data_IF_800266914059
#
_entry.id   IF_800266914059
#
_cell.length_a   1.000
_cell.length_b   1.000
_cell.length_c   1.000
_cell.angle_alpha   90.00
_cell.angle_beta   90.00
_cell.angle_gamma   90.00
#
_symmetry.space_group_name_H-M   'P 1'
#
loop_
_entity.id
_entity.type
_entity.pdbx_description
1 polymer ?
#
# COMPACT_ATOMS: atom_id res chain seq x y z
N UNK A 1 14.56 -11.92 -6.95
CA UNK A 1 12.98 -11.00 -6.06
C UNK A 1 14.66 -10.32 -4.64
N UNK A 2 15.31 -10.69 -5.16
CA UNK A 2 17.11 -10.21 -4.46
C UNK A 2 16.97 -8.93 -3.67
N UNK A 3 16.43 -7.29 -4.96
CA UNK A 3 16.83 -6.53 -4.62
C UNK A 3 15.88 -6.00 -3.54
N UNK A 4 14.83 -6.15 -3.36
CA UNK A 4 13.55 -5.53 -2.23
C UNK A 4 13.89 -6.45 -0.79
N UNK A 5 14.49 -7.72 -1.34
CA UNK A 5 14.75 -8.40 -0.07
C UNK A 5 15.77 -7.48 0.66
N UNK A 6 16.91 -7.55 0.01
CA UNK A 6 18.13 -6.95 0.54
C UNK A 6 17.79 -5.14 1.19
N UNK A 7 17.10 -4.50 0.31
CA UNK A 7 16.93 -2.78 0.48
C UNK A 7 16.04 -3.00 2.07
N UNK A 8 15.01 -4.37 2.23
CA UNK A 8 14.62 -4.40 3.80
C UNK A 8 15.64 -4.69 4.84
N UNK A 9 16.69 -5.16 4.41
CA UNK A 9 17.67 -5.67 5.89
C UNK A 9 18.83 -3.87 6.04
N UNK A 10 18.60 -2.61 5.03
CA UNK A 10 19.27 -1.84 5.03
C UNK A 10 18.44 -0.43 5.60
N UNK A 11 17.24 -0.48 4.97
CA UNK A 11 16.24 0.78 5.36
C UNK A 11 14.71 0.24 5.60
N UNK A 12 13.96 0.68 6.55
CA UNK A 12 12.48 0.74 6.28
C UNK A 12 11.45 1.03 4.81
N UNK A 13 11.59 -0.12 4.79
CA UNK A 13 10.92 -0.51 2.88
C UNK A 13 9.04 -0.89 3.71
N UNK A 14 8.24 0.32 3.26
CA UNK A 14 6.68 0.20 3.25
C UNK A 14 6.11 -0.52 1.94
N UNK A 15 5.43 -0.85 2.22
CA UNK A 15 4.66 -2.22 3.23
C UNK A 15 5.51 -2.91 4.02
N UNK A 16 4.73 -3.71 4.76
CA UNK A 16 5.43 -4.91 5.38
C UNK A 16 5.13 -6.14 4.23
N UNK A 17 6.35 -7.41 3.97
CA UNK A 17 6.10 -8.19 2.65
C UNK A 17 5.16 -8.88 2.56
N UNK A 18 4.15 -9.00 3.65
CA UNK A 18 2.92 -9.74 3.86
C UNK A 18 1.68 -8.78 3.39
N UNK A 19 1.61 -7.50 3.25
CA UNK A 19 0.92 -6.51 2.51
C UNK A 19 1.12 -6.00 1.16
N UNK A 20 2.23 -6.61 1.11
CA UNK A 20 2.26 -5.94 -0.54
C UNK A 20 1.34 -6.61 -1.66
N UNK A 21 0.93 -7.50 -1.58
CA UNK A 21 -0.37 -8.13 -1.97
C UNK A 21 -1.44 -8.29 -1.48
N UNK A 22 -1.82 -7.33 -0.82
CA UNK A 22 -2.97 -7.42 0.41
C UNK A 22 -4.07 -7.34 -0.10
N UNK A 23 -4.11 -6.46 -1.18
CA UNK A 23 -5.65 -6.11 -2.34
C UNK A 23 -5.93 -7.70 -3.40
N UNK A 24 -5.21 -8.53 -3.45
CA UNK A 24 -5.48 -9.56 -3.73
C UNK A 24 -6.54 -10.39 -2.74
N UNK A 25 -6.47 -10.24 -1.38
CA UNK A 25 -6.98 -10.91 -0.73
C UNK A 25 -8.03 -10.39 -0.47
N UNK A 26 -9.00 -9.51 -0.78
CA UNK A 26 -10.23 -8.40 -0.52
C UNK A 26 -10.60 -8.22 -1.50
N UNK A 27 -10.23 -8.94 -2.63
CA UNK A 27 -11.03 -8.95 -4.30
C UNK A 27 -10.47 -10.01 -5.14
N UNK A 28 -11.26 -10.82 -5.61
CA UNK A 28 -11.10 -11.98 -6.22
C UNK A 28 -11.22 -11.70 -7.58
N UNK A 29 -10.14 -12.22 -8.08
CA UNK A 29 -9.34 -12.11 -10.08
C UNK A 29 -11.01 -11.44 -10.43
N UNK A 30 -11.85 -12.78 -10.93
CA UNK A 30 -13.34 -13.07 -11.52
C UNK A 30 -13.85 -11.16 -10.99
N UNK A 31 -13.84 -10.96 -9.46
CA UNK A 31 -15.30 -9.98 -9.04
C UNK A 31 -14.50 -8.62 -9.27
N UNK A 32 -13.32 -8.28 -10.13
CA UNK A 32 -12.50 -7.08 -10.47
C UNK A 32 -13.62 -6.28 -11.35
N UNK A 33 -13.80 -5.03 -11.42
CA UNK A 33 -14.91 -4.59 -12.00
C UNK A 33 -14.36 -2.85 -12.19
N UNK A 34 -13.04 -2.60 -11.49
CA UNK A 34 -12.21 -1.32 -11.70
C UNK A 34 -11.01 -1.48 -10.91
N UNK A 35 -9.67 -1.08 -11.50
CA UNK A 35 -8.87 -1.30 -11.06
C UNK A 35 -8.26 0.49 -10.74
N UNK A 36 -7.88 1.08 -9.45
CA UNK A 36 -7.15 2.02 -8.96
C UNK A 36 -5.90 2.27 -8.99
N UNK A 37 -5.53 3.06 -9.61
CA UNK A 37 -3.64 2.81 -10.08
C UNK A 37 -3.26 4.01 -9.46
N UNK A 38 -2.72 3.63 -7.85
CA UNK A 38 -1.31 4.75 -7.11
C UNK A 38 -0.18 4.77 -8.36
N UNK A 39 0.82 5.74 -7.72
CA UNK A 39 2.29 6.06 -7.74
C UNK A 39 2.82 4.96 -6.80
N UNK A 40 3.04 5.29 -5.60
CA UNK A 40 3.81 4.39 -4.79
C UNK A 40 3.57 4.36 -3.18
N UNK A 41 3.49 3.63 -2.67
CA UNK A 41 3.05 3.48 -1.51
C UNK A 41 3.12 4.75 -0.66
N UNK A 42 2.20 4.88 0.31
CA UNK A 42 2.92 5.60 1.35
C UNK A 42 3.95 5.38 2.27
N UNK A 43 5.29 6.68 2.66
CA UNK A 43 6.46 6.24 2.98
C UNK A 43 6.27 6.40 3.96
N UNK A 44 5.22 6.90 5.24
CA UNK A 44 5.78 6.88 6.48
C UNK A 44 5.06 5.73 7.88
N UNK A 45 5.46 5.57 8.39
CA UNK A 45 5.32 4.31 9.48
C UNK A 45 3.98 4.93 9.52
N UNK A 46 3.63 3.08 8.80
CA UNK A 46 2.07 2.86 9.35
C UNK A 46 1.10 3.26 8.44
N UNK A 47 1.08 4.13 7.02
CA UNK A 47 0.53 4.31 6.28
C UNK A 47 0.44 3.76 5.31
N UNK A 48 0.99 2.65 4.69
CA UNK A 48 0.74 2.03 3.67
C UNK A 48 0.53 0.33 4.07
N UNK A 49 -0.79 -0.21 3.29
CA UNK A 49 -0.80 -1.13 4.00
C UNK A 49 -1.42 -2.33 3.08
N UNK A 50 -0.83 -2.20 1.59
CA UNK A 50 -1.62 -3.28 0.67
C UNK A 50 -2.28 -2.26 -0.34
N UNK A 51 -3.03 -1.17 -0.22
CA UNK A 51 -3.66 -0.57 -0.78
C UNK A 51 -3.58 0.77 -1.21
N UNK A 52 -3.74 1.54 -2.21
CA UNK A 52 -3.60 2.47 -3.18
C UNK A 52 -4.38 3.69 -2.31
N UNK A 53 -4.30 4.58 -2.06
CA UNK A 53 -4.71 5.77 -1.57
C UNK A 53 -5.02 5.87 0.59
N UNK A 54 -5.03 4.57 0.43
CA UNK A 54 -5.99 4.01 1.84
C UNK A 54 -4.91 4.33 2.79
N UNK A 55 -5.68 4.63 4.14
CA UNK A 55 -4.67 4.19 5.30
C UNK A 55 -4.99 3.41 6.37
N UNK A 56 -4.72 2.55 7.21
CA UNK A 56 -5.39 2.20 8.46
C UNK A 56 -6.06 2.91 9.32
N UNK A 57 -6.96 2.95 9.82
CA UNK A 57 -7.65 3.85 10.98
C UNK A 57 -6.63 3.63 12.04
N UNK A 58 -6.59 4.46 12.93
CA UNK A 58 -6.70 5.68 13.11
C UNK A 58 -5.63 6.79 12.23
N UNK A 59 -4.93 6.28 11.41
CA UNK A 59 -4.03 6.88 10.84
C UNK A 59 -4.79 8.27 9.95
N UNK A 60 -4.20 9.40 10.09
CA UNK A 60 -5.00 10.30 8.76
C UNK A 60 -4.60 10.48 7.73
N UNK A 61 -5.43 10.42 6.65
CA UNK A 61 -4.64 10.64 5.42
C UNK A 61 -3.41 11.25 5.13
N UNK A 62 -2.65 11.54 4.45
CA UNK A 62 -1.60 12.47 3.75
C UNK A 62 -2.54 13.54 3.05
N UNK A 63 -1.66 14.66 3.08
CA UNK A 63 -2.87 16.48 2.96
C UNK A 63 -3.32 15.82 1.91
N UNK A 64 -2.25 15.24 0.79
CA UNK A 64 -2.37 15.90 -0.62
C UNK A 64 -4.01 14.63 -1.31
N UNK A 65 -4.35 13.90 -0.36
CA UNK A 65 -5.54 13.00 -0.19
C UNK A 65 -6.89 13.53 -0.50
N UNK A 66 -6.77 14.86 -0.75
CA UNK A 66 -7.98 15.91 -0.77
C UNK A 66 -8.97 15.54 -2.08
N UNK A 67 -8.37 14.87 -3.04
CA UNK A 67 -8.90 14.59 -3.89
C UNK A 67 -9.55 13.10 -4.53
N UNK A 68 -9.35 12.70 -3.50
CA UNK A 68 -10.73 11.13 -3.39
C UNK A 68 -11.32 11.05 -2.12
N UNK A 69 -12.43 11.68 -1.99
CA UNK A 69 -13.25 11.89 -1.15
C UNK A 69 -14.64 10.94 -1.92
#
# INVERSE_FOLDING_TARGET
MSFVAEERKRFTVYPKPEQVFFWTELCAFEDVKVVLLGQDPYHRRGQAHGLCFSVPRPIPPPPRLGAVH
#
